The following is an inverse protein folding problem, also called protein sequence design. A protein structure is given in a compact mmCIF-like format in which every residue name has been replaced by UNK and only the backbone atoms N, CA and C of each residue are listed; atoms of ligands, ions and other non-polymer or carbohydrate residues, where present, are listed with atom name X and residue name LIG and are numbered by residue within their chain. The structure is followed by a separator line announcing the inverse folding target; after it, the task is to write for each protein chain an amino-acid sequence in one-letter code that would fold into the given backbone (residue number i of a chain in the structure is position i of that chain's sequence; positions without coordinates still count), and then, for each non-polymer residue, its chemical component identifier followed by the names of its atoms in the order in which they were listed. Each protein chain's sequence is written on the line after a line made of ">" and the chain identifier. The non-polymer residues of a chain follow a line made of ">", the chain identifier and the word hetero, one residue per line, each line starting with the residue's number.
data_IF_552684389069
#
_entry.id   IF_552684389069
#
_cell.length_a   1.000
_cell.length_b   1.000
_cell.length_c   1.000
_cell.angle_alpha   90.00
_cell.angle_beta   90.00
_cell.angle_gamma   90.00
#
_symmetry.space_group_name_H-M   'P 1'
#
loop_
_entity.id
_entity.type
_entity.pdbx_description
1 polymer ?
#
# COMPACT_ATOMS: atom_id res chain seq x y z
N UNK A 1 12.33 -0.07 4.21
CA UNK A 1 12.74 1.53 4.51
C UNK A 1 12.39 2.09 6.34
N UNK A 2 11.83 1.50 6.61
CA UNK A 2 11.92 2.01 8.47
C UNK A 2 12.97 1.60 9.17
N UNK A 3 13.55 0.63 8.99
CA UNK A 3 14.48 -0.04 10.21
C UNK A 3 15.80 0.86 9.58
N UNK A 4 16.05 1.21 8.24
CA UNK A 4 16.91 2.07 7.78
C UNK A 4 17.03 3.40 8.83
N UNK A 5 15.58 4.12 8.37
CA UNK A 5 15.61 5.39 8.95
C UNK A 5 15.64 5.22 10.38
N UNK A 6 15.24 4.26 11.23
CA UNK A 6 15.54 4.19 12.58
C UNK A 6 17.37 4.02 12.84
N UNK A 7 18.32 3.23 11.92
CA UNK A 7 19.65 3.09 11.78
C UNK A 7 19.81 4.60 11.72
N UNK A 8 19.42 5.29 10.82
CA UNK A 8 20.01 6.66 10.35
C UNK A 8 19.78 7.47 11.46
N UNK A 9 18.80 7.43 11.95
CA UNK A 9 18.61 8.23 12.99
C UNK A 9 19.58 7.74 14.56
N UNK A 10 19.39 6.49 14.86
CA UNK A 10 20.89 6.18 16.04
C UNK A 10 21.98 6.65 15.26
N UNK A 11 22.68 6.82 14.19
CA UNK A 11 23.74 7.53 13.98
C UNK A 11 23.64 8.72 14.51
N UNK A 12 22.64 8.93 14.03
CA UNK A 12 22.70 10.98 14.22
C UNK A 12 22.84 11.27 15.40
N UNK A 13 21.59 10.23 16.52
CA UNK A 13 22.11 10.61 17.74
C UNK A 13 23.77 10.41 18.71
N UNK A 14 23.94 9.36 17.97
CA UNK A 14 25.47 9.56 18.18
C UNK A 14 26.49 10.24 17.88
N UNK A 15 26.51 10.99 17.30
CA UNK A 15 26.72 11.90 16.02
C UNK A 15 26.63 13.23 16.61
N UNK A 16 25.62 13.31 17.51
CA UNK A 16 24.75 14.59 18.07
C UNK A 16 25.84 14.74 19.79
N UNK A 17 26.43 13.51 20.40
CA UNK A 17 26.98 13.07 21.28
C UNK A 17 28.79 14.22 21.33
N UNK A 18 29.04 14.83 21.98
CA UNK A 18 30.08 16.06 21.86
C UNK A 18 31.26 14.85 22.07
N UNK A 19 31.13 13.48 22.75
CA UNK A 19 32.77 12.98 22.65
C UNK A 19 33.25 12.46 21.48
N UNK A 20 32.72 12.18 20.34
CA UNK A 20 32.87 12.01 19.20
C UNK A 20 33.97 12.98 18.65
N UNK A 21 34.93 12.39 18.15
CA UNK A 21 35.83 13.41 17.37
C UNK A 21 35.02 13.78 15.85
N UNK A 22 36.11 14.90 14.97
CA UNK A 22 35.12 15.12 13.35
C UNK A 22 35.75 14.10 12.65
N UNK A 23 36.66 13.51 13.14
CA UNK A 23 36.67 12.07 12.09
C UNK A 23 36.04 10.91 12.29
N UNK A 24 35.75 11.06 13.34
CA UNK A 24 34.28 9.38 13.75
C UNK A 24 33.07 10.14 13.32
N UNK A 25 33.05 11.49 12.93
CA UNK A 25 31.81 12.02 12.70
C UNK A 25 32.15 11.92 10.94
N UNK A 26 32.82 12.12 10.75
CA UNK A 26 32.67 12.00 9.29
C UNK A 26 33.07 10.32 8.85
N UNK A 27 33.20 9.14 9.07
CA UNK A 27 33.20 7.93 9.18
C UNK A 27 31.62 7.33 9.24
N UNK A 28 31.03 8.68 10.66
CA UNK A 28 29.23 8.32 10.25
C UNK A 28 28.44 8.51 9.26
N UNK A 29 28.75 9.63 9.06
CA UNK A 29 28.05 10.70 7.89
C UNK A 29 28.56 9.62 6.59
N UNK A 30 29.57 8.86 6.55
CA UNK A 30 29.85 7.62 5.24
C UNK A 30 28.72 6.77 5.15
N UNK A 31 28.33 6.24 6.55
CA UNK A 31 27.75 5.03 7.04
C UNK A 31 26.04 5.57 6.68
N UNK A 32 26.07 7.12 7.11
CA UNK A 32 24.76 7.72 6.74
C UNK A 32 24.26 7.89 5.00
N UNK A 33 25.32 8.46 4.68
CA UNK A 33 25.05 8.66 3.04
C UNK A 33 24.86 7.06 2.13
N UNK A 34 25.42 6.12 2.72
CA UNK A 34 25.03 4.94 2.20
C UNK A 34 23.50 4.41 2.34
N UNK A 35 23.30 4.48 3.70
CA UNK A 35 21.88 3.82 4.01
C UNK A 35 20.78 4.86 3.20
N UNK A 36 21.39 5.80 2.88
CA UNK A 36 20.05 7.11 2.39
C UNK A 36 20.41 6.63 0.68
N UNK A 37 21.36 6.23 0.54
CA UNK A 37 21.40 5.86 -1.48
C UNK A 37 20.74 4.22 -1.20
N UNK A 38 20.51 3.79 0.03
CA UNK A 38 19.90 2.21 -0.13
C UNK A 38 18.58 2.49 -0.21
N UNK A 39 18.13 4.05 0.42
CA UNK A 39 17.00 4.13 1.02
C UNK A 39 16.24 4.83 -0.57
N UNK A 40 16.98 5.29 -2.05
CA UNK A 40 16.56 5.46 -3.22
C UNK A 40 16.86 4.18 -4.08
N UNK A 41 17.45 3.42 -3.57
CA UNK A 41 17.71 2.15 -4.40
C UNK A 41 16.92 0.84 -4.23
N UNK A 42 15.61 0.98 -2.60
CA UNK A 42 14.19 0.22 -2.31
C UNK A 42 13.52 1.25 -2.86
N UNK A 43 13.46 2.42 -3.05
CA UNK A 43 11.97 3.31 -3.45
C UNK A 43 11.92 3.25 -5.19
N UNK A 44 13.23 2.80 -5.87
CA UNK A 44 13.49 2.62 -7.15
C UNK A 44 13.01 1.36 -7.65
N UNK A 45 13.56 0.11 -7.02
CA UNK A 45 13.54 -1.17 -6.91
C UNK A 45 12.37 -1.66 -6.63
N UNK A 46 11.55 -1.23 -5.67
CA UNK A 46 9.91 -1.64 -5.40
C UNK A 46 9.48 -1.93 -6.86
N UNK A 47 8.72 -2.92 -7.39
CA UNK A 47 8.21 -3.20 -8.18
C UNK A 47 7.36 -4.19 -8.11
N UNK A 48 5.93 -4.05 -9.00
CA UNK A 48 4.89 -5.11 -8.46
C UNK A 48 4.16 -4.96 -10.28
N UNK A 49 4.38 -5.53 -11.04
CA UNK A 49 3.52 -6.58 -11.96
C UNK A 49 4.25 -5.22 -13.25
N UNK A 50 5.82 -4.87 -12.89
CA UNK A 50 6.40 -4.39 -14.23
C UNK A 50 6.31 -2.45 -13.42
N UNK A 51 5.55 -2.35 -12.73
CA UNK A 51 4.82 -0.89 -11.94
C UNK A 51 6.04 -0.89 -10.91
N UNK A 52 6.73 0.20 -11.03
CA UNK A 52 7.79 1.46 -9.59
C UNK A 52 6.66 1.80 -8.69
N UNK A 53 6.42 1.40 -7.75
CA UNK A 53 5.48 1.64 -6.72
C UNK A 53 5.63 2.80 -5.72
N UNK A 54 6.53 2.96 -5.45
CA UNK A 54 7.06 4.08 -4.64
C UNK A 54 7.95 5.13 -5.25
N UNK A 55 8.06 5.62 -6.37
CA UNK A 55 8.35 6.71 -7.29
C UNK A 55 7.35 7.56 -7.49
N UNK A 56 6.16 7.69 -7.13
CA UNK A 56 5.32 9.08 -6.54
C UNK A 56 4.52 8.48 -8.36
N UNK A 57 4.23 7.69 -8.50
CA UNK A 57 3.46 7.22 -9.92
C UNK A 57 2.27 7.70 -10.14
N UNK A 58 1.81 7.22 -8.68
CA UNK A 58 0.33 6.67 -8.06
C UNK A 58 0.19 7.48 -6.24
N UNK A 59 1.23 8.77 -6.57
CA UNK A 59 0.82 9.77 -5.50
C UNK A 59 -0.32 10.28 -5.58
N UNK A 60 -1.22 11.33 -4.55
CA UNK A 60 -2.50 11.52 -4.86
C UNK A 60 -2.13 13.01 -5.38
N UNK A 61 -3.11 13.13 -6.35
CA UNK A 61 -2.36 14.84 -7.01
C UNK A 61 -2.90 15.83 -6.41
N UNK A 62 -1.47 16.67 -6.03
CA UNK A 62 -1.48 17.96 -5.55
C UNK A 62 -1.48 19.15 -6.45
N UNK A 63 -2.11 20.01 -6.62
CA UNK A 63 -2.34 20.89 -7.15
C UNK A 63 -0.99 21.19 -9.02
N UNK A 64 0.46 21.25 -8.33
CA UNK A 64 1.07 21.39 -9.22
C UNK A 64 1.75 19.92 -10.22
N UNK A 65 1.44 18.46 -9.21
CA UNK A 65 2.15 17.41 -9.35
C UNK A 65 1.10 16.70 -10.13
N UNK A 66 1.17 16.60 -11.56
CA UNK A 66 0.13 15.59 -12.83
C UNK A 66 0.73 13.95 -12.41
N UNK A 67 -0.33 13.71 -11.69
CA UNK A 67 0.04 11.97 -11.46
C UNK A 67 0.27 11.48 -12.46
N UNK A 68 0.97 10.60 -13.22
CA UNK A 68 1.34 9.49 -14.18
C UNK A 68 0.40 8.93 -14.45
N UNK A 69 -0.17 7.89 -12.97
CA UNK A 69 -0.69 6.68 -12.83
C UNK A 69 -1.81 6.96 -11.84
N UNK A 70 -3.07 6.00 -12.52
CA UNK A 70 -4.39 5.96 -10.83
C UNK A 70 -4.14 4.29 -10.65
N UNK A 71 -3.94 3.91 -9.69
CA UNK A 71 -4.43 2.38 -9.47
C UNK A 71 -5.86 2.31 -8.84
N UNK A 72 -6.52 1.67 -9.74
CA UNK A 72 -8.04 1.25 -9.60
C UNK A 72 -8.47 -0.04 -9.17
N UNK A 73 -8.69 -0.28 -8.32
CA UNK A 73 -9.11 -1.53 -7.81
C UNK A 73 -10.14 -1.86 -8.05
N UNK A 74 -11.24 -2.85 -8.69
CA UNK A 74 -12.83 -2.93 -9.12
C UNK A 74 -12.89 -4.10 -7.99
N UNK A 75 -14.12 -3.32 -6.97
CA UNK A 75 -14.21 -4.13 -5.94
C UNK A 75 -15.75 -4.19 -5.79
N UNK A 76 -16.40 -4.68 -7.27
CA UNK A 76 -17.93 -4.93 -7.37
C UNK A 76 -18.23 -4.87 -8.73
N UNK A 77 -19.62 -6.10 -9.12
CA UNK A 77 -20.14 -6.39 -9.77
C UNK A 77 -20.29 -5.37 -11.29
N UNK A 78 -20.69 -4.26 -10.57
CA UNK A 78 -21.42 -3.17 -11.31
C UNK A 78 -20.47 -1.93 -11.78
N UNK A 79 -20.99 -1.07 -12.69
CA UNK A 79 -19.88 -0.14 -13.06
C UNK A 79 -19.82 1.23 -12.13
N UNK A 80 -18.45 1.70 -12.27
CA UNK A 80 -17.85 2.28 -11.13
C UNK A 80 -17.66 2.23 -9.85
N UNK A 81 -17.94 0.60 -9.24
CA UNK A 81 -17.76 0.00 -8.19
C UNK A 81 -16.34 -0.25 -7.90
N UNK A 82 -15.49 0.80 -8.19
CA UNK A 82 -13.80 1.12 -7.83
C UNK A 82 -13.24 1.85 -6.38
N UNK A 83 -12.21 1.37 -6.31
CA UNK A 83 -11.59 2.00 -5.18
C UNK A 83 -10.16 2.47 -5.68
N UNK A 84 -9.77 3.69 -5.47
CA UNK A 84 -8.63 4.14 -5.83
C UNK A 84 -7.86 4.38 -4.50
N UNK A 85 -6.21 3.77 -4.88
CA UNK A 85 -5.53 3.71 -3.87
C UNK A 85 -4.77 4.60 -4.64
N UNK A 86 -3.59 5.64 -3.27
CA UNK A 86 -3.08 6.83 -3.35
C UNK A 86 -1.30 6.09 -2.58
N UNK A 87 -0.23 5.64 -3.75
CA UNK A 87 1.21 5.46 -2.82
C UNK A 87 2.12 6.67 -3.28
N UNK A 88 2.23 7.26 -2.21
CA UNK A 88 3.28 8.42 -2.41
C UNK A 88 4.61 7.75 -2.78
N UNK A 89 5.82 8.71 -3.23
CA UNK A 89 6.86 9.33 -3.39
C UNK A 89 7.68 9.13 -1.50
N UNK A 90 8.30 7.58 -1.70
CA UNK A 90 9.14 7.53 -0.96
C UNK A 90 10.99 7.38 -1.06
N UNK A 91 11.01 8.42 -1.88
CA UNK A 91 12.73 8.25 -2.02
C UNK A 91 13.24 9.57 -1.04
N UNK A 92 14.28 9.68 -1.08
CA UNK A 92 15.35 10.28 -0.15
C UNK A 92 14.99 11.95 -0.57
N UNK A 93 14.43 12.13 -1.15
CA UNK A 93 14.03 13.52 -1.75
C UNK A 93 12.98 13.48 -1.44
N UNK A 94 12.20 12.76 -1.43
CA UNK A 94 10.55 13.44 -0.68
C UNK A 94 10.67 12.91 0.30
N UNK A 95 10.92 12.12 0.84
CA UNK A 95 11.19 12.20 2.45
C UNK A 95 12.31 13.90 3.32
N UNK A 96 12.95 14.15 1.93
CA UNK A 96 13.59 15.56 2.77
C UNK A 96 14.73 15.22 3.23
N UNK A 97 15.29 13.97 2.71
CA UNK A 97 16.57 13.42 3.69
C UNK A 97 17.91 13.95 2.73
N UNK A 98 17.15 13.96 0.93
CA UNK A 98 18.44 14.67 0.37
C UNK A 98 17.90 15.85 -0.45
N UNK A 99 18.94 16.71 -1.05
CA UNK A 99 18.23 17.99 -1.46
C UNK A 99 18.55 17.74 -3.26
N UNK A 100 17.69 18.25 -3.96
CA UNK A 100 17.87 18.38 -5.18
C UNK A 100 19.52 18.80 -5.70
N UNK A 101 19.41 18.05 -6.04
CA UNK A 101 21.19 18.87 -6.73
C UNK A 101 22.30 19.23 -6.15
N UNK A 102 21.89 18.97 -5.23
CA UNK A 102 22.81 18.97 -3.61
C UNK A 102 23.65 18.18 -3.06
N UNK A 103 22.94 16.38 -3.32
CA UNK A 103 23.44 15.02 -2.61
C UNK A 103 22.52 15.47 -0.94
N UNK A 104 23.38 15.05 -0.11
CA UNK A 104 23.08 14.67 1.34
C UNK A 104 22.72 15.96 1.67
N UNK A 105 21.19 16.15 2.44
CA UNK A 105 20.29 17.17 3.13
C UNK A 105 20.67 16.67 4.82
N UNK A 106 21.16 15.86 5.01
CA UNK A 106 21.63 15.54 6.53
C UNK A 106 23.06 15.89 6.45
N UNK A 107 23.63 16.91 7.23
CA UNK A 107 25.13 16.83 7.87
C UNK A 107 25.01 16.34 9.19
N UNK A 108 26.42 15.46 9.32
CA UNK A 108 26.76 14.93 10.79
C UNK A 108 27.73 15.86 11.22
N UNK A 109 28.52 16.53 10.25
CA UNK A 109 29.71 17.21 10.58
C UNK A 109 29.97 17.72 11.47
N UNK A 110 29.16 18.54 12.26
CA UNK A 110 28.73 19.48 13.46
C UNK A 110 28.00 18.56 14.61
N UNK A 111 28.45 18.61 15.60
CA UNK A 111 27.03 18.29 16.93
C UNK A 111 25.53 19.00 16.66
N UNK A 112 25.65 20.47 16.15
CA UNK A 112 24.62 21.18 15.86
C UNK A 112 23.26 20.98 14.57
N UNK A 113 24.53 20.42 12.99
CA UNK A 113 24.04 19.97 12.31
C UNK A 113 23.01 18.32 12.54
N UNK A 114 23.88 17.62 13.38
CA UNK A 114 23.35 16.19 13.94
C UNK A 114 22.40 16.38 14.71
N UNK A 115 22.36 17.72 15.31
CA UNK A 115 20.43 17.45 15.99
C UNK A 115 19.88 18.11 15.31
N UNK A 116 19.84 18.83 14.09
CA UNK A 116 18.78 19.08 13.37
C UNK A 116 18.87 18.43 12.41
N UNK A 117 19.72 17.60 12.19
CA UNK A 117 19.28 16.25 11.27
C UNK A 117 18.22 14.95 12.11
N UNK A 118 18.62 14.82 13.13
CA UNK A 118 17.28 14.38 13.99
C UNK A 118 16.40 14.59 14.13
N UNK A 119 15.56 15.83 13.61
CA UNK A 119 14.69 16.61 13.64
C UNK A 119 13.95 16.10 12.20
N UNK A 120 14.78 16.36 10.56
CA UNK A 120 14.42 15.83 9.93
C UNK A 120 14.26 14.22 9.81
N UNK A 121 14.84 13.93 10.36
CA UNK A 121 14.49 12.36 10.01
C UNK A 121 13.50 11.56 10.60
N UNK A 122 13.04 12.36 11.73
CA UNK A 122 11.61 12.30 12.56
C UNK A 122 10.69 12.62 12.09
N UNK A 123 10.68 13.71 11.37
CA UNK A 123 9.75 13.98 10.24
C UNK A 123 9.62 13.03 8.77
N UNK A 124 10.96 12.38 8.40
CA UNK A 124 10.70 11.12 7.40
C UNK A 124 10.05 10.28 7.94
N UNK A 125 10.11 9.99 9.46
CA UNK A 125 9.77 8.68 9.81
C UNK A 125 8.01 8.67 10.33
N UNK A 126 7.62 9.70 10.32
CA UNK A 126 6.35 10.18 10.42
C UNK A 126 5.62 10.47 8.88
N UNK A 127 6.68 10.41 7.89
CA UNK A 127 5.96 10.23 6.25
C UNK A 127 5.47 8.88 6.06
N UNK A 128 6.66 8.30 6.23
CA UNK A 128 6.85 6.70 6.00
C UNK A 128 5.71 5.94 6.55
N UNK A 129 5.50 6.07 8.46
CA UNK A 129 4.26 5.67 9.10
C UNK A 129 2.77 6.32 8.44
N UNK A 130 2.52 7.08 8.38
CA UNK A 130 1.63 7.76 7.74
C UNK A 130 1.17 6.89 6.13
N UNK A 131 2.54 6.76 5.84
CA UNK A 131 1.94 5.72 4.36
C UNK A 131 1.78 4.62 4.94
N UNK A 132 2.40 3.67 5.48
CA UNK A 132 1.83 2.33 6.16
C UNK A 132 0.80 2.57 6.78
N UNK A 133 0.29 3.56 7.32
CA UNK A 133 -1.18 3.26 8.02
C UNK A 133 -2.31 3.67 6.90
N UNK A 134 -2.08 4.44 5.58
CA UNK A 134 -3.33 4.56 4.86
C UNK A 134 -2.88 3.51 4.14
N UNK A 135 -2.19 2.41 3.91
CA UNK A 135 -1.46 1.07 2.95
C UNK A 135 -2.38 0.42 3.97
N UNK A 136 -2.25 -0.09 5.08
CA UNK A 136 -3.22 -0.86 6.38
C UNK A 136 -4.87 -0.21 6.10
N UNK A 137 -4.79 0.94 5.99
CA UNK A 137 -6.32 1.53 6.37
C UNK A 137 -7.07 0.34 4.54
N UNK A 138 -5.96 0.82 3.29
CA UNK A 138 -6.67 0.36 1.90
C UNK A 138 -6.62 -1.09 2.49
N UNK A 139 -6.19 -2.06 2.98
CA UNK A 139 -5.79 -3.38 3.14
C UNK A 139 -6.93 -3.86 3.95
N UNK A 140 -7.20 -3.00 5.06
CA UNK A 140 -8.58 -3.65 5.86
C UNK A 140 -9.77 -3.22 5.47
N UNK A 141 -9.87 -2.57 4.31
CA UNK A 141 -11.18 -2.35 3.98
C UNK A 141 -11.01 -3.15 2.27
N UNK A 142 -10.31 -3.91 1.61
CA UNK A 142 -10.47 -4.82 0.56
C UNK A 142 -10.53 -5.74 1.59
N UNK A 143 -9.81 -6.64 2.59
CA UNK A 143 -10.25 -7.17 2.77
C UNK A 143 -12.11 -7.50 3.73
N UNK A 144 -12.23 -6.51 4.06
CA UNK A 144 -14.08 -6.18 4.59
C UNK A 144 -14.86 -6.53 2.81
N UNK A 145 -14.43 -5.69 2.29
CA UNK A 145 -15.42 -5.59 1.03
C UNK A 145 -15.46 -7.36 0.55
N UNK A 146 -14.07 -7.92 0.35
CA UNK A 146 -14.46 -9.57 0.13
C UNK A 146 -14.98 -10.16 0.84
N UNK A 147 -15.27 -9.99 2.13
CA UNK A 147 -16.05 -11.03 2.84
C UNK A 147 -17.30 -10.35 2.56
N UNK A 148 -17.98 -9.67 2.27
CA UNK A 148 -19.09 -8.60 1.40
C UNK A 148 -19.56 -9.06 0.42
N UNK A 149 -18.23 -9.49 -0.36
CA UNK A 149 -18.72 -9.96 -1.93
C UNK A 149 -19.22 -11.24 -1.82
N UNK A 150 -18.34 -12.16 -0.70
CA UNK A 150 -18.56 -13.44 -0.40
C UNK A 150 -20.23 -13.45 -0.41
N UNK A 151 -20.31 -13.15 0.80
CA UNK A 151 -21.70 -12.88 1.13
C UNK A 151 -22.72 -12.56 0.35
N UNK A 152 -22.37 -11.81 -0.41
CA UNK A 152 -23.57 -11.23 -1.55
C UNK A 152 -23.64 -12.09 -2.82
N UNK A 153 -22.55 -13.34 -2.95
CA UNK A 153 -22.50 -14.32 -3.84
C UNK A 153 -23.47 -15.25 -3.60
N UNK A 154 -23.21 -15.78 -2.36
CA UNK A 154 -23.80 -16.74 -1.70
C UNK A 154 -25.30 -16.66 -1.87
N UNK A 155 -25.61 -15.50 -1.27
CA UNK A 155 -27.48 -14.71 -1.26
C UNK A 155 -27.86 -14.91 -2.62
N UNK A 156 -26.78 -14.48 -3.79
CA UNK A 156 -27.40 -14.38 -5.37
C UNK A 156 -27.21 -15.83 -5.73
N UNK A 157 -26.49 -17.11 -5.75
CA UNK A 157 -26.55 -17.91 -5.63
C UNK A 157 -27.46 -18.68 -5.07
N UNK A 158 -27.81 -18.36 -3.65
CA UNK A 158 -29.08 -19.48 -3.47
C UNK A 158 -30.35 -18.77 -3.86
N UNK A 159 -30.16 -17.45 -4.59
CA UNK A 159 -31.50 -16.81 -5.00
C UNK A 159 -31.83 -17.27 -6.34
N UNK A 160 -30.40 -17.61 -7.39
CA UNK A 160 -30.38 -18.40 -8.49
C UNK A 160 -31.11 -19.91 -8.32
N UNK A 161 -30.79 -20.87 -7.60
CA UNK A 161 -31.12 -22.08 -7.00
C UNK A 161 -32.49 -21.68 -6.80
N UNK A 162 -33.14 -20.91 -6.21
CA UNK A 162 -34.59 -21.02 -5.57
C UNK A 162 -35.71 -20.04 -7.05
N UNK A 163 -34.76 -20.52 -8.18
CA UNK A 163 -35.35 -19.87 -9.35
C UNK A 163 -35.33 -20.57 -10.23
N UNK A 164 -34.21 -21.19 -10.52
CA UNK A 164 -34.00 -22.48 -11.79
C UNK A 164 -34.03 -23.79 -11.46
N UNK A 165 -34.06 -24.17 -9.60
CA UNK A 165 -33.95 -25.32 -9.64
C UNK A 165 -35.57 -26.39 -9.60
N UNK A 166 -35.80 -26.81 -10.03
CA UNK A 166 -36.81 -27.37 -9.73
C UNK A 166 -36.94 -28.97 -8.95
N UNK A 167 -37.62 -28.82 -7.82
CA UNK A 167 -38.44 -30.13 -7.12
C UNK A 167 -38.22 -30.77 -8.03
N UNK A 168 -37.21 -31.87 -8.06
CA UNK A 168 -37.72 -33.65 -8.80
C UNK A 168 -38.61 -33.92 -8.49
N UNK A 169 -38.59 -33.99 -6.96
CA UNK A 169 -39.93 -35.05 -6.31
C UNK A 169 -41.60 -34.35 -6.26
N UNK A 170 -41.12 -33.43 -6.59
CA UNK A 170 -42.77 -32.77 -6.94
C UNK A 170 -43.11 -32.69 -8.71
N UNK A 171 -42.05 -32.74 -9.21
CA UNK A 171 -42.21 -32.86 -10.57
C UNK A 171 -42.55 -34.35 -11.10
N UNK A 172 -41.92 -35.17 -10.24
CA UNK A 172 -42.28 -36.76 -10.59
C UNK A 172 -43.65 -36.97 -10.45
N UNK A 173 -44.17 -36.24 -9.23
CA UNK A 173 -45.08 -36.49 -8.73
C UNK A 173 -46.70 -35.91 -9.65
N UNK A 174 -45.86 -34.58 -10.32
CA UNK A 174 -47.06 -34.20 -11.44
C UNK A 174 -46.90 -35.00 -12.63
N UNK A 175 -45.46 -35.67 -13.05
CA UNK A 175 -45.32 -36.34 -14.36
C UNK A 175 -46.29 -37.78 -13.90
N UNK A 176 -46.37 -38.51 -12.39
CA UNK A 176 -47.31 -39.61 -12.34
C UNK A 176 -48.34 -39.54 -12.38
N UNK A 177 -49.11 -38.43 -11.86
CA UNK A 177 -50.38 -38.20 -11.94
C UNK A 177 -50.58 -37.98 -13.26
N UNK A 178 -49.91 -37.04 -14.05
CA UNK A 178 -50.48 -36.75 -15.59
C UNK A 178 -50.23 -38.28 -16.44
N UNK A 179 -49.10 -39.08 -16.16
CA UNK A 179 -49.44 -40.26 -16.93
C UNK A 179 -50.71 -41.37 -16.44
N UNK A 180 -50.66 -41.20 -15.19
CA UNK A 180 -52.34 -41.87 -14.75
C UNK A 180 -53.27 -41.64 -15.11
N UNK A 181 -53.24 -40.26 -15.11
CA UNK A 181 -54.34 -39.57 -15.52
C UNK A 181 -55.03 -39.64 -17.22
N UNK A 182 -53.35 -40.09 -18.25
CA UNK A 182 -53.63 -40.13 -19.50
C UNK A 182 -54.29 -41.71 -19.69
N UNK A 183 -53.68 -42.82 -18.80
CA UNK A 183 -53.50 -44.23 -19.02
C UNK A 183 -55.55 -43.93 -18.65
N UNK A 184 -55.92 -43.41 -17.61
CA UNK A 184 -57.22 -43.66 -17.24
C UNK A 184 -58.13 -42.98 -18.30
N UNK A 185 -57.41 -42.38 -19.09
CA UNK A 185 -58.43 -41.34 -20.57
C UNK A 185 -58.78 -42.04 -21.56
N UNK A 186 -57.98 -43.09 -21.81
CA UNK A 186 -57.77 -43.95 -22.88
C UNK A 186 -58.33 -45.64 -22.68
#
# INVERSE_FOLDING_TARGET
>A
TTDIMQRIRELAIQASNGIYSDEDRMQIQVEVSALVSEVDRIASAAQFNGMNMLTGRFARPTGENTVTGSMWFHIGANMDQRMQVYIGTMSAEALGIREIGTGDKISLAAPDDANRAIGTIDEALVKINKQRADLGAYQNRMEYTVRGLDISAENLQASESRIRDTDMASQMVEFTKNSVLQQAGT
#
